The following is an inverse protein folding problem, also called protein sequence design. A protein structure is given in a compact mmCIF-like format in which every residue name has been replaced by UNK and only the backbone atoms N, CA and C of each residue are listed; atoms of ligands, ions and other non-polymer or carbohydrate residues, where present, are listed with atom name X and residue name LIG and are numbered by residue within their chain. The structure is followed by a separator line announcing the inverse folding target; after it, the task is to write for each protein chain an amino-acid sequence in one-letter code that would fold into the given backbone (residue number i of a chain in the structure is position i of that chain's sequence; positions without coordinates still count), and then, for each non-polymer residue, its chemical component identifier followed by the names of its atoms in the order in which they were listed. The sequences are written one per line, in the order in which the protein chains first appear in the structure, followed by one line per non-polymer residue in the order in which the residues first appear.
data_IF_329368239471
#
_entry.id   IF_329368239471
#
_cell.length_a   1.000
_cell.length_b   1.000
_cell.length_c   1.000
_cell.angle_alpha   90.00
_cell.angle_beta   90.00
_cell.angle_gamma   90.00
#
_symmetry.space_group_name_H-M   'P 1'
#
loop_
_entity.id
_entity.type
_entity.pdbx_description
1 polymer ?
#
# COMPACT_ATOMS: atom_id res chain seq x y z
N UNK A 1 1.40 -20.46 7.37
CA UNK A 1 2.07 -19.48 6.56
C UNK A 1 1.15 -19.00 5.48
N UNK A 2 0.88 -17.14 5.23
CA UNK A 2 -0.27 -16.97 4.99
C UNK A 2 0.02 -16.44 3.44
N UNK A 3 -0.83 -16.38 2.66
CA UNK A 3 -0.02 -15.76 1.44
C UNK A 3 -1.03 -15.02 0.67
N UNK A 4 -0.73 -13.80 0.56
CA UNK A 4 -1.39 -12.44 -0.16
C UNK A 4 -1.16 -12.48 -1.40
N UNK A 5 -1.81 -12.07 -2.59
CA UNK A 5 -1.40 -11.87 -4.16
C UNK A 5 -1.77 -10.90 -4.46
N UNK A 6 -1.63 -9.55 -4.83
CA UNK A 6 -1.70 -8.50 -5.36
C UNK A 6 -1.20 -7.18 -5.52
N UNK A 7 -1.47 -6.29 -5.47
CA UNK A 7 -0.70 -4.72 -5.87
C UNK A 7 -1.18 -3.73 -4.51
N UNK A 8 0.00 -3.36 -4.40
CA UNK A 8 0.30 -2.07 -3.28
C UNK A 8 0.48 -1.16 -4.34
N UNK A 9 -0.26 0.11 -3.95
CA UNK A 9 -0.16 1.49 -4.74
C UNK A 9 0.05 2.94 -3.88
N UNK A 10 0.81 3.30 -4.11
CA UNK A 10 1.09 4.45 -2.79
C UNK A 10 1.24 5.74 -3.72
N UNK A 11 0.54 6.90 -3.39
CA UNK A 11 0.27 8.19 -3.63
C UNK A 11 0.63 9.39 -2.62
N UNK A 12 1.04 10.43 -2.68
CA UNK A 12 0.68 11.65 -2.04
C UNK A 12 0.67 13.16 -2.99
N UNK A 13 -0.36 13.66 -1.91
CA UNK A 13 -1.35 15.23 -2.52
C UNK A 13 -0.43 16.21 -2.16
N UNK A 14 -0.52 17.56 -2.59
CA UNK A 14 -0.16 18.67 -2.32
C UNK A 14 -1.20 19.09 -0.97
N UNK A 15 -2.30 18.95 -0.61
CA UNK A 15 -2.73 18.99 0.17
C UNK A 15 -2.18 18.85 1.64
N UNK A 16 -0.92 17.86 1.43
CA UNK A 16 -0.56 16.80 2.88
C UNK A 16 -1.21 15.68 3.12
N UNK A 17 -2.38 14.93 2.24
CA UNK A 17 -2.93 13.89 2.31
C UNK A 17 -1.69 12.39 1.12
N UNK A 18 -1.70 11.64 2.23
CA UNK A 18 -1.16 10.19 1.56
C UNK A 18 -1.84 8.91 1.60
N UNK A 19 -1.80 8.21 0.03
CA UNK A 19 -2.36 7.17 0.40
C UNK A 19 -2.08 6.01 0.49
N UNK A 20 -1.63 4.70 0.45
CA UNK A 20 -1.01 3.26 0.60
C UNK A 20 -3.06 2.50 -0.09
N UNK A 21 -2.89 1.80 -0.90
CA UNK A 21 -3.93 0.94 -1.57
C UNK A 21 -3.30 0.12 -1.51
N UNK A 22 -3.96 -0.99 -0.58
CA UNK A 22 -3.41 -2.48 -0.68
C UNK A 22 -4.65 -3.33 -1.60
N UNK A 23 -4.29 -3.94 -2.70
CA UNK A 23 -5.38 -4.20 -3.32
C UNK A 23 -5.07 -5.96 -3.37
N UNK A 24 -5.67 -6.79 -2.93
CA UNK A 24 -5.31 -7.94 -2.67
C UNK A 24 -6.21 -9.11 -3.82
N UNK A 25 -5.96 -9.54 -4.81
CA UNK A 25 -6.75 -10.11 -5.64
C UNK A 25 -7.04 -11.64 -5.29
N UNK A 26 -5.77 -12.44 -4.05
CA UNK A 26 -5.58 -13.82 -3.35
C UNK A 26 -5.26 -13.55 -2.12
N UNK A 27 -6.20 -14.06 -0.94
CA UNK A 27 -5.66 -13.70 0.41
C UNK A 27 -6.31 -14.94 1.32
N UNK A 28 -5.93 -15.21 2.51
CA UNK A 28 -6.74 -16.27 3.14
C UNK A 28 -8.39 -15.60 3.40
N UNK A 29 -8.09 -13.93 3.71
CA UNK A 29 -9.82 -13.63 3.75
C UNK A 29 -10.62 -13.23 2.87
N UNK A 30 -10.23 -13.76 1.19
CA UNK A 30 -10.56 -13.74 0.07
C UNK A 30 -9.94 -12.45 -0.59
N UNK A 31 -11.05 -12.04 -1.46
CA UNK A 31 -10.66 -10.59 -2.53
C UNK A 31 -10.95 -9.72 -1.46
N UNK A 32 -10.42 -8.33 -1.24
CA UNK A 32 -10.54 -7.32 -0.80
C UNK A 32 -8.99 -6.26 -0.76
N UNK A 33 -9.81 -4.70 -0.87
CA UNK A 33 -9.06 -3.89 -1.28
C UNK A 33 -9.08 -2.74 0.25
N UNK A 34 -7.93 -2.25 0.78
CA UNK A 34 -7.90 -1.81 1.81
C UNK A 34 -7.34 -0.26 1.14
N UNK A 35 -8.01 0.54 2.45
CA UNK A 35 -6.68 2.38 1.85
C UNK A 35 -6.38 2.56 3.28
N UNK A 36 -4.82 2.24 3.62
CA UNK A 36 -4.49 3.32 4.70
C UNK A 36 -3.95 4.96 4.20
N UNK A 37 -4.57 5.37 4.99
CA UNK A 37 -4.55 7.29 4.59
C UNK A 37 -4.02 7.69 5.96
N UNK A 38 -2.75 8.59 5.83
CA UNK A 38 -2.25 9.64 6.47
C UNK A 38 -2.33 10.85 6.25
N UNK A 39 -3.33 11.46 7.15
CA UNK A 39 -3.93 12.96 7.35
C UNK A 39 -2.94 13.89 7.29
N UNK A 40 -2.76 15.15 6.86
CA UNK A 40 -1.96 16.08 6.86
C UNK A 40 -1.51 16.09 8.45
N UNK A 41 -2.46 16.36 9.45
CA UNK A 41 -1.92 16.42 10.55
C UNK A 41 -1.16 14.90 11.38
N UNK A 42 -0.94 13.98 10.78
CA UNK A 42 -0.54 12.84 11.14
C UNK A 42 -1.40 11.93 11.25
N UNK A 43 -2.62 11.94 11.72
CA UNK A 43 -3.54 10.79 12.31
C UNK A 43 -3.24 9.90 11.08
N UNK A 44 -3.25 8.20 11.26
CA UNK A 44 -3.32 7.35 10.22
C UNK A 44 -4.95 6.42 10.17
N UNK A 45 -5.71 6.81 9.14
CA UNK A 45 -6.75 6.45 9.26
C UNK A 45 -6.60 4.90 8.29
N UNK A 46 -7.49 3.59 9.10
CA UNK A 46 -7.61 2.61 7.93
C UNK A 46 -9.40 2.86 7.54
N UNK A 47 -9.30 2.91 6.00
CA UNK A 47 -10.59 2.19 5.48
C UNK A 47 -10.54 0.77 4.87
N UNK A 48 -11.58 -0.28 5.42
CA UNK A 48 -11.76 -1.66 5.28
C UNK A 48 -13.01 -1.90 5.01
N UNK A 49 -13.14 -2.90 4.20
CA UNK A 49 -14.41 -3.15 3.45
C UNK A 49 -15.20 -4.45 4.94
N UNK A 50 -14.50 -4.78 5.81
CA UNK A 50 -15.01 -5.44 7.05
C UNK A 50 -14.37 -5.31 8.28
N UNK A 51 -14.72 -5.47 9.06
CA UNK A 51 -14.45 -5.88 10.49
C UNK A 51 -13.39 -6.71 10.47
N UNK A 52 -13.60 -7.66 9.83
CA UNK A 52 -12.53 -8.75 9.84
C UNK A 52 -11.10 -8.48 9.01
N UNK A 53 -11.07 -7.92 8.16
CA UNK A 53 -10.03 -7.92 7.16
C UNK A 53 -9.25 -6.35 7.78
N UNK A 54 -10.43 -5.18 8.67
CA UNK A 54 -9.84 -4.37 9.48
C UNK A 54 -8.97 -5.04 10.76
N UNK A 55 -9.60 -5.94 11.35
CA UNK A 55 -9.03 -6.13 12.53
C UNK A 55 -7.76 -7.03 12.34
N UNK A 56 -7.74 -8.00 11.18
CA UNK A 56 -6.17 -8.15 10.12
C UNK A 56 -4.98 -7.47 10.03
N UNK A 57 -5.67 -6.65 9.57
CA UNK A 57 -4.48 -5.38 9.25
C UNK A 57 -3.92 -4.40 10.37
N UNK A 58 -4.79 -4.05 11.44
CA UNK A 58 -4.71 -3.86 12.65
C UNK A 58 -3.67 -4.41 13.65
N UNK A 59 -3.48 -6.05 13.36
CA UNK A 59 -2.71 -6.77 14.22
C UNK A 59 -1.24 -6.46 13.35
N UNK A 60 -0.91 -5.84 12.21
CA UNK A 60 0.29 -5.76 11.67
C UNK A 60 0.40 -4.43 11.58
N UNK A 61 -0.24 -3.05 11.83
CA UNK A 61 -0.36 -1.67 11.69
C UNK A 61 -0.62 -0.95 12.58
N UNK A 62 -0.44 0.05 12.77
CA UNK A 62 -0.58 1.12 13.79
C UNK A 62 -1.71 2.11 13.15
N UNK A 63 -2.79 1.96 13.56
CA UNK A 63 -3.91 3.30 13.04
C UNK A 63 -4.75 3.68 14.30
N UNK A 64 -4.72 5.11 14.50
CA UNK A 64 -5.51 5.92 15.29
C UNK A 64 -7.16 5.71 14.73
N UNK A 65 -7.53 5.91 13.96
CA UNK A 65 -8.73 5.51 13.08
C UNK A 65 -8.50 4.61 12.24
N UNK A 66 -9.31 3.75 12.09
CA UNK A 66 -10.51 2.64 11.44
C UNK A 66 -11.75 2.84 11.00
N UNK A 67 -12.21 2.85 9.72
CA UNK A 67 -13.40 3.31 9.19
C UNK A 67 -13.56 1.86 8.24
N UNK A 68 -15.06 1.22 8.75
CA UNK A 68 -15.56 -0.04 7.92
C UNK A 68 -16.36 0.83 7.11
N UNK A 69 -15.55 0.54 6.00
CA UNK A 69 -16.66 1.49 4.90
C UNK A 69 -16.97 0.54 3.32
N UNK A 70 -17.65 0.59 2.51
CA UNK A 70 -18.15 -0.19 1.57
C UNK A 70 -16.59 0.08 0.35
N UNK A 71 -16.09 -0.48 -0.23
CA UNK A 71 -14.69 -0.21 -0.78
C UNK A 71 -15.37 -0.53 -2.76
N UNK A 72 -15.49 0.47 -3.24
CA UNK A 72 -15.59 -0.04 -4.58
C UNK A 72 -14.20 -0.16 -5.43
N UNK A 73 -14.28 -0.64 -6.41
CA UNK A 73 -13.19 -1.14 -6.83
C UNK A 73 -12.87 -1.11 -8.51
N UNK A 74 -12.38 0.26 -9.69
CA UNK A 74 -12.48 -0.52 -10.87
C UNK A 74 -11.37 -0.64 -11.20
N UNK A 75 -10.23 -1.83 -12.13
CA UNK A 75 -9.24 -1.96 -11.99
C UNK A 75 -8.72 -2.18 -13.69
N UNK A 76 -7.71 -1.13 -14.16
CA UNK A 76 -7.49 -1.41 -15.47
C UNK A 76 -6.35 -2.24 -15.79
N UNK A 77 -5.59 -1.83 -16.46
CA UNK A 77 -4.10 -2.61 -16.95
C UNK A 77 -3.28 -1.94 -15.92
N UNK A 78 -3.59 -0.56 -16.33
CA UNK A 78 -2.21 0.44 -15.99
C UNK A 78 -2.86 1.03 -14.90
N UNK A 79 -4.46 1.13 -14.33
CA UNK A 79 -4.47 2.12 -13.37
C UNK A 79 -5.23 1.24 -12.17
N UNK A 80 -5.97 1.57 -11.14
CA UNK A 80 -6.69 1.75 -10.06
C UNK A 80 -7.75 3.07 -10.14
N UNK A 81 -9.49 2.43 -9.45
CA UNK A 81 -9.87 3.69 -9.09
C UNK A 81 -10.42 3.02 -7.62
N UNK A 82 -10.70 4.00 -6.98
CA UNK A 82 -11.32 3.04 -5.76
C UNK A 82 -12.12 4.56 -5.06
N UNK A 83 -13.43 3.42 -4.32
CA UNK A 83 -14.10 5.00 -3.93
C UNK A 83 -14.50 4.18 -2.52
N UNK A 84 -14.26 4.94 -1.26
CA UNK A 84 -14.40 4.11 -0.34
C UNK A 84 -14.98 5.59 0.63
N UNK A 85 -16.49 5.41 1.08
CA UNK A 85 -17.06 6.98 1.55
C UNK A 85 -17.12 7.74 0.78
N UNK A 86 -16.65 8.73 1.78
CA UNK A 86 -16.15 10.34 1.09
C UNK A 86 -14.80 10.03 0.05
N UNK A 87 -14.22 9.56 0.27
CA UNK A 87 -12.51 9.51 -0.50
C UNK A 87 -12.71 8.14 -1.52
N UNK A 88 -12.29 9.08 -2.47
CA UNK A 88 -12.20 9.07 -4.05
C UNK A 88 -10.85 8.61 -4.85
N UNK A 89 -9.68 7.87 -5.07
CA UNK A 89 -8.94 7.87 -5.76
C UNK A 89 -8.48 6.83 -6.72
N UNK A 90 -8.03 7.69 -7.77
CA UNK A 90 -7.91 7.38 -9.35
C UNK A 90 -5.92 7.24 -9.75
N UNK A 91 -5.67 6.18 -9.67
CA UNK A 91 -4.43 6.41 -9.95
C UNK A 91 -3.97 5.39 -11.11
N UNK A 92 -3.20 6.33 -12.06
CA UNK A 92 -2.48 5.65 -13.64
C UNK A 92 -1.06 4.92 -13.18
N UNK A 93 -0.52 4.15 -13.73
CA UNK A 93 0.98 3.82 -14.23
C UNK A 93 1.62 3.44 -15.06
N UNK A 94 2.79 3.62 -15.10
CA UNK A 94 3.54 3.41 -16.34
C UNK A 94 3.62 1.76 -16.75
N UNK A 95 4.99 1.79 -17.57
CA UNK A 95 4.77 0.65 -17.99
C UNK A 95 5.97 -0.14 -16.67
N UNK A 96 4.91 -1.49 -16.54
CA UNK A 96 5.88 -2.33 -15.11
C UNK A 96 7.33 -2.41 -15.82
N UNK A 97 8.47 -2.20 -14.75
CA UNK A 97 9.89 -2.84 -14.52
C UNK A 97 9.77 -4.18 -14.13
N UNK A 98 9.45 -5.56 -14.93
CA UNK A 98 9.40 -6.67 -14.19
C UNK A 98 10.89 -7.40 -14.07
N UNK A 99 10.49 -7.92 -12.88
CA UNK A 99 11.75 -8.42 -12.05
C UNK A 99 11.67 -10.22 -12.54
N UNK A 100 12.43 -11.00 -13.66
CA UNK A 100 12.35 -11.87 -14.64
C UNK A 100 11.62 -13.63 -13.77
N UNK A 101 12.59 -13.51 -12.52
CA UNK A 101 12.49 -14.51 -11.30
C UNK A 101 12.35 -14.30 -10.07
N UNK A 102 11.11 -15.30 -9.58
CA UNK A 102 10.77 -15.73 -8.33
C UNK A 102 12.19 -15.54 -7.37
N UNK A 103 12.32 -14.64 -6.57
CA UNK A 103 13.46 -14.57 -6.01
C UNK A 103 13.40 -15.63 -4.45
N UNK A 104 14.31 -16.59 -4.34
CA UNK A 104 14.56 -17.51 -3.04
C UNK A 104 14.40 -16.78 -2.38
N UNK A 105 13.88 -17.48 -0.92
CA UNK A 105 13.99 -16.83 0.50
C UNK A 105 14.94 -16.64 0.87
N UNK A 106 16.40 -16.57 0.18
CA UNK A 106 17.63 -16.55 0.98
C UNK A 106 18.07 -14.87 0.41
N UNK A 107 17.86 -15.09 -1.09
CA UNK A 107 18.19 -14.19 -1.97
C UNK A 107 17.09 -12.44 -1.15
N UNK A 108 15.71 -12.46 -1.03
CA UNK A 108 14.93 -11.68 -0.53
C UNK A 108 15.88 -11.52 1.10
N UNK A 109 16.06 -12.07 1.58
CA UNK A 109 17.18 -12.07 2.75
C UNK A 109 18.38 -10.74 2.98
N UNK A 110 18.43 -10.29 1.42
CA UNK A 110 20.15 -10.12 1.41
C UNK A 110 19.62 -8.78 0.01
N UNK A 111 19.16 -8.81 -0.55
CA UNK A 111 19.37 -7.78 -1.84
C UNK A 111 17.78 -6.55 -2.03
N UNK A 112 17.01 -7.44 -1.19
CA UNK A 112 15.89 -6.10 -0.92
C UNK A 112 16.55 -4.93 0.14
N UNK A 113 17.37 -5.13 0.95
CA UNK A 113 18.18 -4.11 1.13
C UNK A 113 18.93 -2.45 0.58
N UNK A 114 18.78 -2.85 -1.18
CA UNK A 114 19.40 -1.97 -1.78
C UNK A 114 17.80 -1.23 -2.21
N UNK A 115 16.87 -2.20 -2.73
CA UNK A 115 15.42 -1.38 -3.05
C UNK A 115 14.57 -0.55 -2.03
N UNK A 116 14.66 -1.99 -0.56
CA UNK A 116 14.07 -0.69 0.49
C UNK A 116 14.62 0.67 0.94
N UNK A 117 15.85 0.50 0.64
CA UNK A 117 16.74 2.19 0.79
C UNK A 117 16.31 3.02 -0.06
N UNK A 118 16.50 2.81 -1.45
CA UNK A 118 15.96 3.66 -2.55
C UNK A 118 14.84 3.66 -2.68
N UNK A 119 13.91 2.87 -2.89
CA UNK A 119 12.39 3.01 -2.61
C UNK A 119 11.64 3.79 -1.42
N UNK A 120 11.72 2.92 -0.34
CA UNK A 120 11.13 3.19 1.00
C UNK A 120 11.80 3.61 1.94
N UNK A 121 13.37 3.98 2.18
CA UNK A 121 13.95 4.89 2.98
C UNK A 121 14.00 4.32 4.38
N UNK A 122 13.37 2.66 4.25
CA UNK A 122 12.88 2.10 5.75
C UNK A 122 13.67 0.41 5.65
N UNK A 123 13.58 -0.27 7.16
CA UNK A 123 13.68 -1.45 6.71
C UNK A 123 12.98 -2.54 6.82
N UNK A 124 12.77 -3.58 5.35
CA UNK A 124 11.84 -4.23 4.80
C UNK A 124 12.34 -5.88 5.91
N UNK A 125 12.55 -5.60 6.86
CA UNK A 125 12.36 -6.86 8.13
C UNK A 125 12.09 -6.29 9.33
N UNK A 126 11.12 -6.64 9.68
CA UNK A 126 10.64 -6.39 10.94
C UNK A 126 9.68 -7.47 11.62
N UNK A 127 9.40 -7.11 12.97
CA UNK A 127 8.36 -8.24 13.53
C UNK A 127 7.29 -6.99 13.00
N UNK A 128 5.65 -7.68 13.03
CA UNK A 128 4.99 -6.70 12.72
C UNK A 128 4.21 -7.01 14.55
N UNK A 129 3.25 -5.96 15.40
CA UNK A 129 3.15 -6.16 16.34
C UNK A 129 2.67 -6.94 17.14
N UNK A 130 2.66 -8.63 16.55
CA UNK A 130 2.10 -9.80 17.05
C UNK A 130 3.59 -10.63 16.84
N UNK A 131 4.55 -9.87 16.58
CA UNK A 131 6.02 -10.98 16.35
C UNK A 131 5.87 -11.77 15.47
N UNK A 132 4.83 -11.86 14.23
CA UNK A 132 5.03 -11.91 13.10
C UNK A 132 6.09 -12.26 12.00
N UNK A 133 6.31 -12.90 11.27
CA UNK A 133 7.26 -12.74 10.12
C UNK A 133 6.73 -12.28 9.06
N UNK A 134 6.96 -11.13 8.38
CA UNK A 134 6.30 -10.74 7.02
C UNK A 134 7.32 -10.98 5.84
N UNK A 135 7.45 -11.10 4.79
CA UNK A 135 8.26 -10.87 3.55
C UNK A 135 7.38 -10.48 2.20
N UNK A 136 8.12 -9.67 1.89
CA UNK A 136 7.50 -9.15 0.13
C UNK A 136 8.24 -9.79 -0.54
N UNK A 137 7.72 -10.35 -1.95
CA UNK A 137 8.44 -10.79 -2.66
C UNK A 137 7.60 -10.20 -4.24
N UNK A 138 8.41 -8.76 -4.34
CA UNK A 138 7.93 -8.54 -5.55
C UNK A 138 8.24 -9.12 -7.20
N UNK A 139 7.25 -8.72 -7.74
CA UNK A 139 7.06 -9.09 -9.26
C UNK A 139 7.87 -7.99 -10.22
N UNK A 140 6.67 -7.18 -9.70
CA UNK A 140 7.46 -5.79 -10.57
C UNK A 140 7.00 -4.42 -9.85
N UNK A 141 7.47 -3.41 -10.64
CA UNK A 141 7.16 -1.80 -10.38
C UNK A 141 6.90 -1.31 -11.53
N UNK A 142 5.75 -0.49 -11.21
CA UNK A 142 5.57 0.99 -12.43
C UNK A 142 5.33 2.08 -11.24
N UNK A 143 5.94 2.75 -11.91
CA UNK A 143 6.01 4.96 -11.26
C UNK A 143 4.35 5.05 -11.73
N UNK A 144 3.78 5.73 -10.57
CA UNK A 144 2.43 6.12 -10.75
C UNK A 144 2.93 7.68 -11.57
N UNK A 145 2.12 7.93 -13.01
CA UNK A 145 1.96 8.84 -13.53
C UNK A 145 1.20 9.46 -13.59
N UNK A 146 -0.34 9.56 -13.10
CA UNK A 146 -1.13 10.04 -12.45
C UNK A 146 -1.81 10.05 -11.20
N UNK A 147 -2.08 11.06 -10.63
CA UNK A 147 -2.89 10.93 -9.31
C UNK A 147 -3.90 11.82 -9.45
N UNK A 148 -5.29 11.28 -9.11
CA UNK A 148 -6.51 12.19 -8.62
C UNK A 148 -7.16 11.79 -7.31
N UNK A 149 -7.56 13.00 -6.16
CA UNK A 149 -7.81 11.89 -5.31
C UNK A 149 -8.62 13.76 -4.24
N UNK A 150 -9.55 12.58 -4.37
CA UNK A 150 -11.14 13.74 -3.83
C UNK A 150 -11.59 13.11 -2.22
N UNK A 151 -11.40 14.03 -1.24
CA UNK A 151 -12.23 13.66 -0.37
C UNK A 151 -13.17 14.53 -0.11
N UNK A 152 -14.82 13.88 -0.01
CA UNK A 152 -16.03 14.41 -0.11
C UNK A 152 -16.18 16.07 -1.05
N UNK A 153 -15.59 15.68 -2.29
CA UNK A 153 -16.00 16.38 -3.07
C UNK A 153 -15.17 17.14 -3.25
N UNK A 154 -14.01 17.59 -2.35
CA UNK A 154 -12.94 18.47 -2.68
C UNK A 154 -11.76 17.80 -2.94
N UNK A 155 -10.94 18.60 -4.09
CA UNK A 155 -10.13 17.58 -4.48
C UNK A 155 -8.53 17.93 -3.29
N UNK A 156 -7.80 16.89 -3.89
CA UNK A 156 -6.49 16.63 -2.75
C UNK A 156 -5.49 17.67 -3.64
N UNK A 157 -5.65 17.90 -4.50
CA UNK A 157 -5.01 18.55 -5.59
C UNK A 157 -3.39 17.84 -6.37
N UNK A 158 -2.54 18.28 -6.50
CA UNK A 158 -1.29 17.86 -7.63
C UNK A 158 -0.89 16.82 -6.53
N UNK A 159 -0.25 15.11 -7.47
CA UNK A 159 0.18 14.41 -6.88
C UNK A 159 2.04 14.95 -6.82
N UNK A 160 2.24 14.87 -5.28
CA UNK A 160 3.72 15.12 -5.00
C UNK A 160 4.52 14.05 -4.39
N UNK A 161 6.02 14.41 -4.58
CA UNK A 161 6.50 12.83 -3.86
C UNK A 161 6.71 13.57 -2.79
N UNK A 162 6.86 12.87 -1.39
CA UNK A 162 6.50 13.19 0.23
C UNK A 162 7.68 12.58 0.85
N UNK A 163 8.64 12.79 1.42
CA UNK A 163 9.47 12.39 2.16
C UNK A 163 9.09 11.08 3.69
N UNK A 164 9.25 10.17 3.65
CA UNK A 164 8.97 8.78 4.18
C UNK A 164 9.28 9.38 5.59
N UNK A 165 8.51 9.43 6.65
CA UNK A 165 8.24 10.01 8.05
C UNK A 165 6.92 10.11 8.40
N UNK A 166 6.17 9.27 7.65
CA UNK A 166 4.61 9.27 8.14
C UNK A 166 4.38 7.79 8.80
N UNK A 167 5.08 7.10 9.80
CA UNK A 167 4.92 5.56 9.70
C UNK A 167 3.57 5.11 10.34
N UNK A 168 3.29 4.05 9.40
CA UNK A 168 2.14 2.80 9.63
C UNK A 168 2.44 2.05 10.68
N UNK A 169 4.14 1.91 10.75
CA UNK A 169 4.89 0.53 11.44
C UNK A 169 6.24 0.44 10.11
N UNK A 170 7.14 -0.57 10.36
CA UNK A 170 7.66 -0.96 9.39
C UNK A 170 7.60 -0.77 7.84
N UNK A 171 6.57 -0.92 7.35
CA UNK A 171 6.53 -0.86 5.92
C UNK A 171 5.80 0.11 5.52
N UNK A 172 7.31 1.54 5.70
CA UNK A 172 7.08 2.98 5.18
C UNK A 172 6.72 2.81 4.08
N UNK A 173 5.61 3.43 2.96
CA UNK A 173 5.49 3.34 1.67
C UNK A 173 7.11 4.53 1.02
N UNK A 174 6.93 4.08 -0.44
CA UNK A 174 8.21 5.19 -0.67
C UNK A 174 7.97 6.33 -1.42
N UNK A 175 8.95 7.11 -1.07
CA UNK A 175 8.71 8.64 -1.37
C UNK A 175 8.53 8.67 -2.56
N UNK A 176 8.72 8.09 -3.39
CA UNK A 176 7.93 8.07 -4.63
C UNK A 176 6.85 7.53 -4.54
N UNK A 177 5.54 7.72 -5.28
CA UNK A 177 4.20 7.79 -5.38
C UNK A 177 4.61 5.97 -7.55
N UNK A 178 4.59 5.03 -6.29
CA UNK A 178 4.82 3.89 -7.29
C UNK A 178 3.39 2.77 -6.85
N UNK A 179 3.34 1.89 -7.83
CA UNK A 179 2.78 0.64 -7.61
C UNK A 179 3.41 -0.25 -8.30
N UNK A 180 3.50 -1.43 -7.02
CA UNK A 180 4.17 -2.84 -6.92
C UNK A 180 3.29 -3.97 -6.89
N UNK A 181 3.37 -5.13 -7.89
CA UNK A 181 3.02 -5.97 -7.84
C UNK A 181 3.74 -6.92 -6.90
N UNK A 182 3.30 -7.66 -6.02
CA UNK A 182 3.75 -8.78 -4.85
C UNK A 182 3.19 -9.62 -4.61
N UNK A 183 3.81 -10.68 -3.91
CA UNK A 183 3.15 -11.46 -2.76
C UNK A 183 3.66 -11.25 -1.77
N UNK A 184 3.00 -10.80 -0.78
CA UNK A 184 3.06 -11.07 0.73
C UNK A 184 3.31 -12.66 1.73
N UNK A 185 3.88 -13.07 2.51
CA UNK A 185 4.07 -14.41 3.14
C UNK A 185 3.85 -13.86 4.37
N UNK A 186 2.95 -13.99 5.36
CA UNK A 186 2.86 -13.74 6.45
C UNK A 186 2.95 -15.65 7.24
N UNK A 187 4.01 -15.52 8.52
CA UNK A 187 3.97 -16.69 8.93
C UNK A 187 3.82 -16.12 10.90
#
# INVERSE_FOLDING_TARGET
MQIFSGRISSTGFSSGDRFVIGDWLVSPLGKFTNIMWAKPDGTRVLLSPSREHADYVSRLYYFEEVIIVGIEVERSKKGISVVAGEVSINLEWGVPITIPFWRPLWFIRSIEYFFARIVFGTRTFGRTKDGRREWYSVRSVSRILMAQGEIDGSSLGSKVSFETGACFGFSDPPSMPTSVRLKSYIE
#
